data_IF_386425243929
#
_entry.id   IF_386425243929
#
_cell.length_a   1.000
_cell.length_b   1.000
_cell.length_c   1.000
_cell.angle_alpha   90.00
_cell.angle_beta   90.00
_cell.angle_gamma   90.00
#
_symmetry.space_group_name_H-M   'P 1'
#
loop_
_entity.id
_entity.type
_entity.pdbx_description
1 polymer ?
#
# COMPACT_ATOMS: atom_id res chain seq x y z
N UNK A 1 -29.98 -9.86 -8.30
CA UNK A 1 -29.64 -10.74 -7.65
C UNK A 1 -27.98 -10.52 -7.42
N UNK A 2 -27.20 -10.59 -6.37
CA UNK A 2 -25.67 -10.06 -6.86
C UNK A 2 -25.25 -11.50 -7.29
N UNK A 3 -24.41 -11.43 -8.30
CA UNK A 3 -24.28 -12.72 -8.55
C UNK A 3 -23.05 -13.59 -7.56
N UNK A 4 -23.84 -14.74 -6.92
CA UNK A 4 -22.92 -15.32 -6.40
C UNK A 4 -21.66 -15.68 -6.89
N UNK A 5 -20.52 -15.31 -7.20
CA UNK A 5 -19.18 -15.87 -8.06
C UNK A 5 -18.72 -16.44 -6.97
N UNK A 6 -18.42 -17.47 -7.25
CA UNK A 6 -18.24 -19.20 -7.15
C UNK A 6 -16.58 -18.99 -7.46
N UNK A 7 -15.96 -17.76 -6.86
CA UNK A 7 -14.67 -17.56 -7.43
C UNK A 7 -14.28 -17.91 -6.22
N UNK A 8 -12.71 -18.69 -5.81
CA UNK A 8 -12.32 -18.90 -4.71
C UNK A 8 -10.57 -18.07 -4.76
N UNK A 9 -10.67 -16.98 -3.84
CA UNK A 9 -9.32 -15.94 -3.79
C UNK A 9 -8.24 -17.34 -3.14
N UNK A 10 -7.02 -16.79 -3.69
CA UNK A 10 -5.51 -17.31 -3.10
C UNK A 10 -5.30 -16.27 -2.79
N UNK A 11 -4.15 -16.80 -1.53
CA UNK A 11 -3.07 -15.81 -1.29
C UNK A 11 -2.36 -15.46 -2.59
N UNK A 12 -1.77 -13.86 -2.54
CA UNK A 12 -1.18 -13.49 -4.18
C UNK A 12 -1.72 -12.97 -5.18
N UNK A 13 -3.44 -13.43 -4.74
CA UNK A 13 -4.17 -12.63 -6.21
C UNK A 13 -4.48 -11.65 -5.73
N UNK A 14 -4.47 -10.79 -7.22
CA UNK A 14 -4.77 -9.25 -7.21
C UNK A 14 -6.40 -9.34 -7.15
N UNK A 15 -7.06 -8.61 -6.25
CA UNK A 15 -8.12 -8.09 -6.14
C UNK A 15 -8.47 -6.90 -6.17
N UNK A 16 -9.93 -6.26 -6.69
CA UNK A 16 -10.81 -5.12 -6.30
C UNK A 16 -11.47 -5.60 -4.83
N UNK A 17 -10.82 -4.21 -4.32
CA UNK A 17 -11.20 -4.35 -3.15
C UNK A 17 -12.34 -3.12 -2.31
N UNK A 18 -13.38 -3.32 -1.56
CA UNK A 18 -13.85 -1.82 -1.16
C UNK A 18 -13.92 -2.56 0.27
N UNK A 19 -13.93 -1.11 1.39
CA UNK A 19 -14.35 -0.53 2.39
C UNK A 19 -15.70 0.56 2.21
N UNK A 20 -16.17 -0.61 3.38
CA UNK A 20 -17.87 -0.41 3.27
C UNK A 20 -18.88 -0.05 2.48
N UNK A 21 -18.67 -0.20 1.11
CA UNK A 21 -19.03 0.23 -0.21
C UNK A 21 -19.02 1.73 -0.90
N UNK A 22 -18.18 2.29 -0.28
CA UNK A 22 -17.55 3.73 -0.89
C UNK A 22 -16.57 3.58 -2.12
N UNK A 23 -15.61 3.25 -1.70
CA UNK A 23 -14.56 3.26 -3.54
C UNK A 23 -13.89 2.06 -3.31
N UNK A 24 -13.80 1.70 -4.81
CA UNK A 24 -13.40 0.16 -5.35
C UNK A 24 -11.45 0.37 -5.28
N UNK A 25 -10.72 -0.24 -4.65
CA UNK A 25 -9.18 -0.09 -4.76
C UNK A 25 -8.67 -1.20 -5.25
N UNK A 26 -7.37 -1.12 -6.00
CA UNK A 26 -6.87 -2.52 -6.37
C UNK A 26 -6.10 -2.89 -4.84
N UNK A 27 -5.93 -4.12 -4.96
CA UNK A 27 -5.18 -5.07 -3.66
C UNK A 27 -4.59 -6.41 -4.08
N UNK A 28 -4.07 -6.68 -3.33
CA UNK A 28 -3.23 -7.90 -3.38
C UNK A 28 -3.39 -8.66 -2.33
N UNK A 29 -3.91 -9.84 -2.07
CA UNK A 29 -4.65 -10.82 -0.96
C UNK A 29 -3.21 -11.02 -0.22
N UNK A 30 -3.08 -10.76 0.99
CA UNK A 30 -1.59 -11.31 1.90
C UNK A 30 -2.20 -12.62 2.52
N UNK A 31 -2.94 -12.51 2.97
CA UNK A 31 -3.57 -13.81 3.62
C UNK A 31 -5.16 -14.13 3.84
N UNK A 32 -5.33 -14.98 4.10
CA UNK A 32 -6.94 -15.60 4.34
C UNK A 32 -7.34 -16.03 5.43
N UNK A 33 -8.12 -16.11 6.34
CA UNK A 33 -8.64 -16.65 7.42
C UNK A 33 -10.01 -17.32 6.77
N UNK A 34 -10.22 -18.27 8.17
CA UNK A 34 -11.42 -19.51 7.98
C UNK A 34 -12.34 -19.27 8.12
N UNK A 35 -12.78 -17.36 8.73
CA UNK A 35 -13.72 -16.68 9.06
C UNK A 35 -14.03 -15.94 8.53
N UNK A 36 -13.72 -16.38 7.10
CA UNK A 36 -14.09 -15.47 5.30
C UNK A 36 -13.56 -14.07 5.71
N UNK A 37 -12.34 -13.49 6.32
CA UNK A 37 -11.76 -12.34 5.81
C UNK A 37 -10.38 -12.81 5.32
N UNK A 38 -10.00 -11.66 4.79
CA UNK A 38 -9.14 -11.39 3.73
C UNK A 38 -8.20 -10.48 4.52
N UNK A 39 -6.97 -10.19 4.73
CA UNK A 39 -5.76 -9.00 4.68
C UNK A 39 -5.37 -8.95 3.49
N UNK A 40 -5.55 -7.53 3.17
CA UNK A 40 -5.39 -7.05 1.53
C UNK A 40 -4.18 -6.38 2.08
N UNK A 41 -3.22 -6.03 1.09
CA UNK A 41 -2.23 -4.62 0.66
C UNK A 41 -3.03 -4.55 -0.59
N UNK A 42 -3.61 -2.76 0.07
CA UNK A 42 -3.91 -1.67 -1.30
C UNK A 42 -2.78 -1.32 -1.89
N UNK A 43 -2.47 -1.58 -3.56
CA UNK A 43 -1.07 -1.19 -3.71
C UNK A 43 -1.15 -0.02 -4.21
N UNK A 44 -2.04 1.16 -4.34
CA UNK A 44 -2.31 2.11 -4.60
C UNK A 44 -2.02 3.34 -3.60
N UNK A 45 -2.14 2.72 -2.25
CA UNK A 45 -2.51 3.81 -0.82
C UNK A 45 -1.07 3.26 -0.29
N UNK A 46 -0.63 1.84 0.05
CA UNK A 46 0.57 1.16 0.63
C UNK A 46 -0.10 1.03 1.86
N UNK A 47 -1.18 0.99 2.54
CA UNK A 47 -1.98 0.09 3.46
C UNK A 47 -2.23 -1.26 3.58
N UNK A 48 -2.90 -2.20 5.06
CA UNK A 48 -2.69 -2.80 4.77
C UNK A 48 -4.28 -3.07 5.76
N UNK A 49 -5.65 -3.99 4.85
CA UNK A 49 -6.74 -3.56 5.76
C UNK A 49 -7.26 -5.18 5.92
N UNK A 50 -8.30 -5.11 6.69
CA UNK A 50 -8.78 -6.55 7.21
C UNK A 50 -10.34 -6.49 6.31
N UNK A 51 -10.60 -7.14 5.38
CA UNK A 51 -11.67 -6.98 4.33
C UNK A 51 -12.76 -8.51 4.43
N UNK A 52 -13.63 -8.31 4.60
CA UNK A 52 -14.52 -9.77 4.47
C UNK A 52 -14.71 -10.02 3.07
N UNK A 53 -14.28 -11.30 2.86
CA UNK A 53 -14.23 -11.87 1.26
C UNK A 53 -15.17 -11.33 0.32
N UNK A 54 -16.85 -11.10 0.93
CA UNK A 54 -17.93 -11.01 0.00
C UNK A 54 -17.59 -9.18 -0.34
N UNK A 55 -16.51 -8.26 -0.22
CA UNK A 55 -16.15 -7.08 -0.32
C UNK A 55 -15.00 -7.03 -1.09
N UNK A 56 -14.60 -8.09 -1.57
CA UNK A 56 -14.14 -8.56 -3.13
C UNK A 56 -14.64 -9.02 -3.86
N UNK A 57 -13.61 -8.44 -5.39
CA UNK A 57 -13.79 -8.62 -6.60
C UNK A 57 -12.53 -9.26 -6.85
N UNK A 58 -12.38 -10.36 -7.85
CA UNK A 58 -11.29 -11.34 -8.82
C UNK A 58 -11.08 -9.86 -9.80
N UNK A 59 -9.90 -9.95 -9.74
CA UNK A 59 -9.19 -8.71 -10.61
C UNK A 59 -8.63 -9.68 -11.47
N UNK A 60 -9.05 -9.88 -13.06
CA UNK A 60 -8.54 -10.54 -13.87
C UNK A 60 -7.23 -9.52 -14.10
N UNK A 61 -6.06 -10.07 -13.96
CA UNK A 61 -4.73 -10.20 -14.69
C UNK A 61 -4.80 -9.60 -16.01
N UNK A 62 -4.94 -8.46 -16.40
CA UNK A 62 -5.29 -8.35 -18.19
C UNK A 62 -4.29 -7.08 -18.14
N UNK A 63 -3.99 -6.78 -19.62
CA UNK A 63 -3.10 -5.88 -20.09
C UNK A 63 -3.11 -4.11 -19.51
N UNK A 64 -4.48 -4.00 -19.16
CA UNK A 64 -4.95 -2.62 -17.99
C UNK A 64 -3.73 -2.47 -16.72
N UNK A 65 -3.81 -3.80 -15.86
CA UNK A 65 -3.03 -3.97 -14.80
C UNK A 65 -1.78 -3.76 -14.52
N UNK A 66 -0.76 -4.30 -16.08
CA UNK A 66 0.45 -4.27 -16.31
C UNK A 66 0.95 -2.36 -16.72
N UNK A 67 -0.21 -2.06 -17.18
CA UNK A 67 -0.23 -0.86 -17.95
C UNK A 67 -0.35 0.43 -16.77
N UNK A 68 -1.03 -0.01 -15.92
CA UNK A 68 -1.12 1.23 -15.00
C UNK A 68 -0.43 0.71 -13.28
N UNK A 69 0.52 1.30 -13.22
CA UNK A 69 1.52 1.55 -12.21
C UNK A 69 1.22 1.47 -10.99
N UNK A 70 1.68 0.54 -9.64
CA UNK A 70 0.94 1.05 -8.17
C UNK A 70 1.69 2.71 -8.18
N UNK A 71 0.44 3.21 -7.61
CA UNK A 71 0.65 4.54 -6.92
C UNK A 71 1.62 4.66 -5.26
N UNK A 72 1.32 3.35 -5.01
CA UNK A 72 2.01 3.39 -3.80
C UNK A 72 3.49 3.06 -4.01
N UNK A 73 4.39 3.78 -3.54
CA UNK A 73 5.76 3.70 -3.75
C UNK A 73 6.69 2.85 -2.40
N UNK A 74 7.22 1.60 -2.71
CA UNK A 74 7.72 1.74 -0.99
C UNK A 74 9.03 1.98 -1.25
N UNK A 75 9.23 2.51 0.03
CA UNK A 75 10.67 3.75 0.54
C UNK A 75 10.97 3.79 2.07
N UNK A 76 12.65 4.18 1.90
CA UNK A 76 13.23 4.17 3.06
C UNK A 76 13.72 5.43 3.15
N UNK A 77 13.95 6.28 3.93
CA UNK A 77 14.52 7.48 3.92
C UNK A 77 16.38 7.55 4.13
N UNK A 78 16.65 7.81 2.85
CA UNK A 78 18.31 8.11 2.94
C UNK A 78 18.48 8.74 4.31
N UNK A 79 20.06 8.54 4.43
CA UNK A 79 20.49 8.83 5.74
C UNK A 79 20.35 8.89 6.62
N UNK A 80 19.40 7.77 7.37
CA UNK A 80 18.93 7.65 8.68
C UNK A 80 19.01 6.62 9.29
N UNK A 81 18.93 6.05 10.50
CA UNK A 81 19.44 4.69 11.04
C UNK A 81 18.13 4.19 11.37
N UNK A 82 17.72 3.21 11.36
CA UNK A 82 16.84 2.87 11.92
C UNK A 82 17.03 2.42 13.42
N UNK A 83 16.09 3.12 14.71
CA UNK A 83 16.55 2.31 15.94
C UNK A 83 16.21 0.66 15.49
N UNK A 84 16.74 0.07 17.12
CA UNK A 84 16.64 -1.46 17.21
C UNK A 84 15.38 -1.82 17.32
N UNK A 85 14.91 -0.50 18.53
CA UNK A 85 13.39 -0.78 18.66
C UNK A 85 12.00 -0.23 18.39
N UNK A 86 12.84 0.26 17.18
CA UNK A 86 11.94 0.81 15.88
C UNK A 86 11.37 2.08 16.76
N UNK A 87 10.47 3.05 15.84
CA UNK A 87 10.80 4.08 15.93
C UNK A 87 9.50 4.62 16.77
N UNK A 88 10.14 5.75 18.13
CA UNK A 88 9.36 6.52 18.82
C UNK A 88 7.84 6.92 18.28
N UNK A 89 7.06 6.42 18.19
CA UNK A 89 5.42 7.13 18.58
C UNK A 89 5.64 8.85 17.90
N UNK A 90 6.12 9.48 19.19
CA UNK A 90 6.58 10.85 18.98
C UNK A 90 7.10 11.41 17.75
N UNK A 91 8.26 10.57 16.95
CA UNK A 91 8.96 10.80 16.09
C UNK A 91 8.15 10.41 14.48
N UNK A 92 7.04 9.35 14.74
CA UNK A 92 6.43 9.03 13.53
C UNK A 92 5.42 10.08 13.44
N UNK A 93 4.82 10.83 14.48
CA UNK A 93 3.85 11.34 14.80
C UNK A 93 3.97 12.93 14.19
N UNK A 94 5.30 13.19 14.65
CA UNK A 94 6.01 14.47 14.17
C UNK A 94 6.46 14.46 12.30
N UNK A 95 6.74 13.29 11.82
CA UNK A 95 7.25 13.11 10.82
C UNK A 95 6.20 12.94 9.88
N UNK A 96 4.67 12.43 9.89
CA UNK A 96 3.46 12.61 9.64
C UNK A 96 2.97 13.93 9.69
N UNK A 97 2.89 14.94 10.84
CA UNK A 97 2.72 16.34 10.41
C UNK A 97 3.34 16.88 9.81
N UNK A 98 4.59 16.66 9.33
CA UNK A 98 5.53 17.31 8.70
C UNK A 98 5.12 17.76 7.04
N UNK A 99 4.62 15.52 6.57
CA UNK A 99 4.48 15.71 5.24
C UNK A 99 2.86 15.06 5.01
N UNK A 100 1.74 14.98 5.90
CA UNK A 100 0.73 14.73 5.35
C UNK A 100 0.08 16.30 4.72
N UNK A 101 -0.51 16.11 3.52
CA UNK A 101 -0.79 16.82 3.19
C UNK A 101 -0.34 18.15 2.47
N UNK A 102 1.02 18.05 2.76
CA UNK A 102 2.20 18.96 1.84
C UNK A 102 2.71 18.49 0.33
N UNK A 103 3.06 19.26 0.03
CA UNK A 103 3.98 19.03 -1.17
C UNK A 103 4.98 18.50 -1.24
N UNK A 104 5.19 17.47 -1.57
CA UNK A 104 6.92 17.21 -1.68
C UNK A 104 7.83 16.52 -2.86
N UNK A 105 8.85 16.85 -2.52
CA UNK A 105 9.96 16.65 -3.80
C UNK A 105 10.32 15.11 -3.30
N UNK A 106 10.28 14.01 -3.83
CA UNK A 106 11.27 13.30 -3.59
C UNK A 106 12.37 12.49 -4.69
N UNK A 107 13.68 12.34 -3.48
CA UNK A 107 14.82 12.11 -4.93
C UNK A 107 14.85 10.43 -4.44
N UNK A 108 15.07 9.91 -5.81
CA UNK A 108 15.37 8.40 -5.76
C UNK A 108 16.86 8.37 -5.67
N UNK A 109 17.51 7.59 -4.68
CA UNK A 109 18.95 7.56 -4.37
C UNK A 109 19.36 5.95 -4.62
N UNK A 110 18.73 5.31 -4.26
CA UNK A 110 19.07 3.58 -5.13
C UNK A 110 17.93 2.63 -5.00
N UNK A 111 18.12 1.26 -5.17
CA UNK A 111 16.91 0.81 -5.35
C UNK A 111 17.37 -0.57 -4.90
N UNK A 112 16.56 -1.49 -3.91
CA UNK A 112 16.92 -2.52 -3.67
C UNK A 112 15.93 -3.94 -4.43
N UNK A 113 16.29 -4.06 -5.74
CA UNK A 113 15.42 -5.24 -6.57
C UNK A 113 14.73 -6.31 -5.36
N UNK A 114 15.47 -6.65 -4.98
CA UNK A 114 15.57 -8.12 -3.83
C UNK A 114 14.20 -7.75 -3.19
N UNK A 115 13.87 -6.32 -2.35
CA UNK A 115 12.80 -6.12 -1.56
C UNK A 115 12.46 -5.11 -2.08
N UNK A 116 12.60 -4.96 -3.34
CA UNK A 116 11.39 -4.06 -4.21
C UNK A 116 11.14 -2.37 -3.48
N UNK A 117 12.48 -2.03 -2.78
CA UNK A 117 12.25 -0.70 -1.63
C UNK A 117 13.27 0.31 -2.93
N UNK A 118 12.51 1.48 -2.17
CA UNK A 118 13.76 2.78 -3.10
C UNK A 118 14.24 2.92 -1.94
N UNK A 119 15.29 3.65 -1.94
CA UNK A 119 16.22 5.16 -0.50
C UNK A 119 15.71 6.26 -1.29
N UNK A 120 15.23 7.00 -0.32
CA UNK A 120 14.79 8.09 -0.95
C UNK A 120 15.05 9.52 -0.35
N UNK A 121 14.89 10.62 -0.77
CA UNK A 121 15.16 11.89 0.23
C UNK A 121 14.20 12.96 -0.18
N UNK A 122 13.38 13.02 1.25
CA UNK A 122 11.98 13.56 1.15
C UNK A 122 12.42 15.54 1.28
N UNK A 123 12.25 16.20 0.72
CA UNK A 123 12.03 17.99 0.84
C UNK A 123 10.45 17.98 0.88
N UNK A 124 10.07 18.63 1.77
CA UNK A 124 8.50 19.54 2.26
C UNK A 124 8.98 20.93 1.01
N UNK A 125 8.27 20.93 -0.19
CA UNK A 125 8.35 21.73 -0.93
C UNK A 125 8.07 23.44 -0.40
N UNK A 126 8.51 24.31 -0.28
CA UNK A 126 8.81 25.64 -0.15
C UNK A 126 9.19 25.37 1.75
N UNK A 127 9.75 25.03 2.30
CA UNK A 127 10.70 24.68 3.34
C UNK A 127 11.96 25.46 3.24
N UNK A 128 12.33 25.86 3.67
CA UNK A 128 13.78 27.00 3.72
C UNK A 128 14.76 26.42 4.55
N UNK A 129 14.25 25.21 5.25
CA UNK A 129 15.19 24.55 6.04
C UNK A 129 15.90 23.11 5.13
#
# INVERSE_FOLDING_TARGET
TPAQLNETFHVGDYCACTINDKDWCRGVIRQLDSKGFATIFRIDYGDVQRIRVQFLRPFKINQWMFQTYRLAHHCTLSNIIKPINGWPSNVIDEFRAQLNRSNLYARFLNYNEIREISEVEIRVKGSTK
#
